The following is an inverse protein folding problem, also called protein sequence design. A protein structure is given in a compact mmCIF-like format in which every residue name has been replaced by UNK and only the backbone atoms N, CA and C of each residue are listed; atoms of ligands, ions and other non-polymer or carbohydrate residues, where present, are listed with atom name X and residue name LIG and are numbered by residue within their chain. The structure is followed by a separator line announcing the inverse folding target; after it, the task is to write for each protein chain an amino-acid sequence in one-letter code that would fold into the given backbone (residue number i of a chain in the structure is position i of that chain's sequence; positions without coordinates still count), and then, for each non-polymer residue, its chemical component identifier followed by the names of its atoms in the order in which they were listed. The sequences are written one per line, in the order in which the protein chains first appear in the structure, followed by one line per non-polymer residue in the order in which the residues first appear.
data_IF_871327609958
#
_entry.id   IF_871327609958
#
_cell.length_a   1.000
_cell.length_b   1.000
_cell.length_c   1.000
_cell.angle_alpha   90.00
_cell.angle_beta   90.00
_cell.angle_gamma   90.00
#
_symmetry.space_group_name_H-M   'P 1'
#
loop_
_entity.id
_entity.type
_entity.pdbx_description
1 polymer ?
#
# COMPACT_ATOMS: atom_id res chain seq x y z
N UNK A 1 -12.02 -51.52 9.60
CA UNK A 1 -12.41 -52.11 8.51
C UNK A 1 -12.97 -53.41 9.90
N UNK A 2 -14.22 -53.91 8.94
CA UNK A 2 -14.41 -54.99 10.05
C UNK A 2 -14.31 -56.38 8.41
N UNK A 3 -13.97 -57.99 9.28
CA UNK A 3 -13.74 -58.76 8.24
C UNK A 3 -14.68 -59.67 9.08
N UNK A 4 -15.31 -60.43 7.97
CA UNK A 4 -16.02 -61.59 8.03
C UNK A 4 -15.52 -62.71 6.71
N UNK A 5 -15.08 -63.97 7.78
CA UNK A 5 -14.71 -64.64 7.27
C UNK A 5 -15.49 -65.65 6.51
N UNK A 6 -15.88 -66.10 5.16
CA UNK A 6 -16.70 -67.28 5.02
C UNK A 6 -15.92 -68.11 3.57
N UNK A 7 -16.71 -69.76 4.28
CA UNK A 7 -15.58 -70.46 2.97
C UNK A 7 -16.08 -69.98 1.73
N UNK A 8 -14.70 -70.48 0.91
CA UNK A 8 -14.47 -69.67 -0.34
C UNK A 8 -14.87 -70.57 -1.10
N UNK A 9 -15.20 -72.40 -0.85
CA UNK A 9 -15.08 -73.19 -1.47
C UNK A 9 -15.79 -73.70 -1.18
N UNK A 10 -16.56 -75.27 -1.63
CA UNK A 10 -17.49 -76.14 -1.28
C UNK A 10 -19.31 -75.56 -1.42
N UNK A 11 -19.81 -76.24 -0.77
CA UNK A 11 -21.56 -76.46 -0.47
C UNK A 11 -22.36 -74.95 -0.23
N UNK A 12 -20.97 -74.68 1.06
CA UNK A 12 -21.78 -73.95 2.12
C UNK A 12 -20.98 -72.32 1.56
N UNK A 13 -20.11 -72.31 0.61
CA UNK A 13 -19.67 -70.88 0.53
C UNK A 13 -20.71 -70.10 -0.18
N UNK A 14 -21.58 -70.53 -1.07
CA UNK A 14 -21.97 -69.18 -1.61
C UNK A 14 -23.52 -68.55 -0.36
N UNK A 15 -23.83 -69.60 0.45
CA UNK A 15 -24.61 -69.14 1.50
C UNK A 15 -24.41 -68.33 2.59
N UNK A 16 -22.77 -68.91 2.66
CA UNK A 16 -22.18 -67.78 3.73
C UNK A 16 -21.64 -66.98 3.43
N UNK A 17 -21.18 -66.32 2.18
CA UNK A 17 -20.99 -65.02 1.37
C UNK A 17 -22.03 -64.15 1.39
N UNK A 18 -23.39 -64.64 0.75
CA UNK A 18 -24.59 -64.23 0.87
C UNK A 18 -24.72 -63.45 2.23
N UNK A 19 -24.80 -64.17 3.46
CA UNK A 19 -25.27 -64.20 4.66
C UNK A 19 -23.98 -62.67 4.98
N UNK A 20 -22.82 -62.63 4.82
CA UNK A 20 -21.99 -61.95 4.85
C UNK A 20 -21.80 -60.85 4.67
N UNK A 21 -22.35 -61.10 3.52
CA UNK A 21 -23.11 -59.86 2.33
C UNK A 21 -23.82 -58.90 2.87
N UNK A 22 -24.82 -59.72 3.60
CA UNK A 22 -26.17 -58.78 3.40
C UNK A 22 -25.86 -58.34 5.10
N UNK A 23 -25.24 -58.89 6.05
CA UNK A 23 -24.69 -58.28 7.30
C UNK A 23 -23.69 -56.69 6.88
N UNK A 24 -22.71 -56.67 6.16
CA UNK A 24 -22.30 -55.58 5.46
C UNK A 24 -22.78 -54.62 5.11
N UNK A 25 -23.78 -55.05 3.86
CA UNK A 25 -25.08 -54.02 3.65
C UNK A 25 -25.54 -53.41 4.26
N UNK A 26 -26.24 -54.07 5.55
CA UNK A 26 -26.97 -53.27 6.04
C UNK A 26 -26.52 -52.73 7.34
N UNK A 27 -24.91 -52.40 7.39
CA UNK A 27 -24.43 -51.60 8.39
C UNK A 27 -23.99 -50.50 8.25
N UNK A 28 -24.28 -49.12 8.45
CA UNK A 28 -24.29 -47.92 8.05
C UNK A 28 -23.33 -47.70 8.00
N UNK A 29 -22.36 -48.24 8.78
CA UNK A 29 -20.65 -47.56 9.17
C UNK A 29 -19.86 -48.42 7.88
N UNK A 30 -19.95 -48.97 6.95
CA UNK A 30 -19.59 -49.65 5.77
C UNK A 30 -19.74 -48.80 4.58
N UNK A 31 -18.62 -48.09 4.04
CA UNK A 31 -18.51 -47.68 2.84
C UNK A 31 -17.83 -48.26 1.61
N UNK A 32 -17.19 -49.38 1.85
CA UNK A 32 -16.95 -50.44 0.81
C UNK A 32 -16.83 -51.42 1.32
N UNK A 33 -17.44 -52.46 0.28
CA UNK A 33 -17.10 -54.47 0.92
C UNK A 33 -16.36 -54.63 -0.32
N UNK A 34 -15.31 -55.42 0.04
CA UNK A 34 -14.48 -55.82 -0.42
C UNK A 34 -15.04 -57.67 -0.43
N UNK A 35 -15.17 -58.48 -1.52
CA UNK A 35 -15.33 -59.80 -1.56
C UNK A 35 -13.74 -60.31 -2.52
N UNK A 36 -12.99 -60.83 -1.34
CA UNK A 36 -11.88 -61.16 -1.71
C UNK A 36 -11.33 -62.83 -1.28
N UNK A 37 -10.74 -63.69 -2.62
CA UNK A 37 -10.31 -65.07 -2.46
C UNK A 37 -8.86 -64.33 -2.30
N UNK A 38 -8.22 -65.65 -1.89
CA UNK A 38 -6.80 -65.70 -1.67
C UNK A 38 -6.69 -66.65 -3.09
N UNK A 39 -5.31 -67.28 -3.14
CA UNK A 39 -4.91 -68.59 -4.13
C UNK A 39 -5.33 -69.76 -4.26
N UNK A 40 -5.85 -70.41 -5.37
CA UNK A 40 -6.21 -71.56 -5.52
C UNK A 40 -7.00 -72.20 -6.58
N UNK A 41 -7.47 -73.54 -6.86
CA UNK A 41 -7.35 -74.14 -8.49
C UNK A 41 -9.19 -73.03 -8.54
N UNK A 42 -8.97 -73.29 -9.81
CA UNK A 42 -10.14 -72.75 -11.03
C UNK A 42 -11.14 -73.34 -10.84
N UNK A 43 -11.04 -74.42 -10.06
CA UNK A 43 -12.85 -75.47 -9.52
C UNK A 43 -13.25 -74.98 -8.32
N UNK A 44 -12.54 -74.03 -7.49
CA UNK A 44 -12.85 -73.26 -6.34
C UNK A 44 -13.39 -72.18 -6.80
N UNK A 45 -13.13 -71.35 -8.26
CA UNK A 45 -14.08 -70.00 -8.54
C UNK A 45 -15.76 -70.53 -8.97
N UNK A 46 -15.97 -71.92 -9.33
CA UNK A 46 -17.44 -72.17 -9.29
C UNK A 46 -18.79 -71.48 -7.90
N UNK A 47 -18.64 -71.20 -7.13
CA UNK A 47 -19.07 -70.45 -6.33
C UNK A 47 -19.25 -68.96 -6.34
N UNK A 48 -18.40 -68.13 -6.77
CA UNK A 48 -18.70 -66.99 -7.76
C UNK A 48 -18.86 -66.32 -8.55
N UNK A 49 -19.30 -67.78 -9.43
CA UNK A 49 -20.13 -67.67 -10.57
C UNK A 49 -21.51 -68.23 -10.32
N UNK A 50 -22.30 -67.89 -9.24
CA UNK A 50 -23.64 -68.41 -8.63
C UNK A 50 -24.39 -67.06 -9.00
N UNK A 51 -25.52 -67.82 -9.39
CA UNK A 51 -26.58 -66.57 -9.87
C UNK A 51 -27.08 -66.07 -8.63
N UNK A 52 -26.98 -66.77 -7.16
CA UNK A 52 -27.73 -66.19 -6.00
C UNK A 52 -26.68 -65.10 -5.54
N UNK A 53 -25.44 -65.58 -5.46
CA UNK A 53 -24.36 -64.82 -5.11
C UNK A 53 -24.67 -63.22 -6.38
N UNK A 54 -24.53 -63.30 -6.77
CA UNK A 54 -24.30 -62.58 -8.16
C UNK A 54 -25.94 -61.74 -8.39
N UNK A 55 -27.66 -62.13 -7.77
CA UNK A 55 -28.21 -61.38 -7.27
C UNK A 55 -28.08 -60.45 -6.19
N UNK A 56 -27.60 -61.58 -5.27
CA UNK A 56 -27.01 -60.50 -3.95
C UNK A 56 -25.77 -59.55 -3.92
N UNK A 57 -24.59 -59.23 -4.52
CA UNK A 57 -24.30 -58.50 -5.01
C UNK A 57 -24.84 -57.46 -5.65
N UNK A 58 -25.58 -57.78 -6.75
CA UNK A 58 -26.28 -56.61 -7.83
C UNK A 58 -27.08 -56.01 -7.14
N UNK A 59 -27.84 -56.12 -5.51
CA UNK A 59 -28.81 -56.03 -4.78
C UNK A 59 -28.29 -55.20 -3.32
N UNK A 60 -26.98 -55.24 -3.47
CA UNK A 60 -26.36 -54.02 -2.36
C UNK A 60 -26.07 -52.89 -2.52
N UNK A 61 -26.47 -51.89 -2.08
CA UNK A 61 -26.57 -50.20 -1.60
C UNK A 61 -25.26 -50.06 -1.63
N UNK A 62 -24.03 -50.70 -0.87
CA UNK A 62 -22.98 -50.21 -0.18
C UNK A 62 -21.69 -50.98 -1.37
N UNK A 63 -21.06 -49.89 -2.54
CA UNK A 63 -20.49 -50.75 -3.24
C UNK A 63 -19.30 -51.92 -2.79
N UNK A 64 -19.35 -52.72 -4.37
CA UNK A 64 -18.70 -53.93 -3.81
C UNK A 64 -17.67 -53.77 -4.73
N UNK A 65 -16.51 -53.77 -4.35
CA UNK A 65 -15.29 -54.61 -5.02
C UNK A 65 -14.77 -56.13 -4.81
N UNK A 66 -15.02 -56.68 -6.35
CA UNK A 66 -14.28 -57.79 -6.12
C UNK A 66 -13.05 -58.17 -6.59
N UNK A 67 -12.46 -58.62 -5.34
CA UNK A 67 -10.82 -59.53 -5.72
C UNK A 67 -10.98 -60.86 -5.50
N UNK A 68 -11.05 -61.96 -6.75
CA UNK A 68 -11.37 -63.18 -6.44
C UNK A 68 -9.94 -63.93 -6.97
N UNK A 69 -9.43 -63.09 -8.34
CA UNK A 69 -8.79 -64.11 -9.17
C UNK A 69 -7.87 -62.87 -9.85
N UNK A 70 -7.31 -63.53 -10.44
CA UNK A 70 -6.27 -63.05 -12.07
C UNK A 70 -6.78 -62.96 -13.47
N UNK A 71 -5.83 -62.31 -14.03
CA UNK A 71 -6.72 -62.10 -15.71
C UNK A 71 -7.31 -63.63 -16.38
N UNK A 72 -7.16 -64.85 -16.07
CA UNK A 72 -7.80 -65.65 -16.63
C UNK A 72 -8.78 -66.28 -15.62
N UNK A 73 -8.63 -66.03 -14.19
CA UNK A 73 -10.18 -66.38 -13.65
C UNK A 73 -11.41 -64.90 -13.57
N UNK A 74 -11.95 -65.28 -14.38
CA UNK A 74 -12.88 -64.04 -14.43
C UNK A 74 -14.35 -64.81 -14.37
N UNK A 75 -14.73 -65.39 -12.73
CA UNK A 75 -15.88 -65.66 -12.69
C UNK A 75 -16.89 -64.22 -12.79
N UNK A 76 -17.99 -64.40 -12.34
CA UNK A 76 -19.15 -63.78 -13.08
C UNK A 76 -19.37 -62.71 -12.08
N UNK A 77 -19.47 -62.74 -10.79
CA UNK A 77 -19.45 -61.72 -9.92
C UNK A 77 -18.66 -60.70 -10.49
N UNK A 78 -17.27 -60.87 -10.90
CA UNK A 78 -16.42 -59.56 -10.97
C UNK A 78 -17.18 -58.88 -12.36
N UNK A 79 -18.02 -59.23 -13.19
CA UNK A 79 -18.90 -58.56 -14.10
C UNK A 79 -20.17 -58.02 -13.46
N UNK A 80 -20.95 -58.44 -12.10
CA UNK A 80 -21.69 -57.79 -11.33
C UNK A 80 -21.34 -56.88 -10.25
N UNK A 81 -20.16 -57.36 -9.66
CA UNK A 81 -19.49 -55.95 -9.05
C UNK A 81 -19.12 -54.35 -9.58
N UNK A 82 -18.64 -53.71 -9.03
CA UNK A 82 -18.82 -52.26 -9.14
C UNK A 82 -17.32 -52.32 -9.45
N UNK A 83 -16.75 -52.43 -8.97
CA UNK A 83 -15.38 -52.65 -9.49
C UNK A 83 -14.36 -54.14 -9.18
N UNK A 84 -14.10 -54.31 -10.84
CA UNK A 84 -13.21 -55.25 -10.35
C UNK A 84 -11.63 -55.62 -9.76
N UNK A 85 -10.78 -55.88 -8.93
CA UNK A 85 -9.38 -55.49 -8.66
C UNK A 85 -8.58 -56.92 -8.58
N UNK A 86 -7.77 -56.86 -9.57
CA UNK A 86 -6.82 -58.32 -9.71
C UNK A 86 -6.78 -59.17 -8.32
N UNK A 87 -6.51 -58.73 -7.32
CA UNK A 87 -5.93 -59.17 -6.29
C UNK A 87 -6.59 -57.95 -4.87
N UNK A 88 -6.52 -59.45 -3.32
CA UNK A 88 -6.83 -58.60 -2.70
C UNK A 88 -6.35 -57.38 -2.20
N UNK A 89 -4.84 -57.16 -2.76
CA UNK A 89 -3.95 -56.19 -2.48
C UNK A 89 -4.22 -54.93 -3.38
N UNK A 90 -4.52 -55.41 -4.82
CA UNK A 90 -5.31 -54.22 -5.56
C UNK A 90 -6.59 -53.60 -5.48
N UNK A 91 -7.31 -54.23 -4.76
CA UNK A 91 -8.79 -53.90 -3.91
C UNK A 91 -8.56 -53.09 -3.28
N UNK A 92 -7.21 -53.15 -1.69
CA UNK A 92 -7.27 -52.50 -0.96
C UNK A 92 -6.63 -50.89 -1.90
N UNK A 93 -5.67 -50.71 -2.78
CA UNK A 93 -4.71 -49.54 -3.33
C UNK A 93 -5.99 -48.82 -4.01
N UNK A 94 -7.02 -49.26 -4.86
CA UNK A 94 -7.98 -48.70 -5.29
C UNK A 94 -9.08 -48.09 -3.72
N UNK A 95 -9.20 -48.66 -2.98
CA UNK A 95 -10.07 -48.29 -1.81
C UNK A 95 -9.53 -47.44 -1.03
N UNK A 96 -8.43 -47.42 -0.64
CA UNK A 96 -7.31 -46.18 0.40
C UNK A 96 -6.66 -45.29 -0.60
N UNK A 97 -7.11 -44.24 -0.45
CA UNK A 97 -6.33 -42.69 -0.67
C UNK A 97 -4.74 -42.91 -0.48
N UNK A 98 -4.14 -42.54 -1.39
CA UNK A 98 -2.36 -42.84 -1.42
C UNK A 98 -1.91 -41.98 -0.02
N UNK A 99 -1.77 -42.25 1.09
CA UNK A 99 -1.00 -41.41 1.75
C UNK A 99 0.21 -40.05 1.47
N UNK A 100 1.20 -41.19 0.60
CA UNK A 100 1.89 -40.57 0.29
C UNK A 100 1.47 -38.90 -0.73
N UNK A 101 0.44 -39.27 -1.55
CA UNK A 101 0.03 -38.51 -2.66
C UNK A 101 -0.39 -37.21 -1.80
N UNK A 102 -1.10 -37.86 -0.65
CA UNK A 102 -1.90 -36.42 0.47
C UNK A 102 -1.04 -35.95 1.27
N UNK A 103 -0.08 -36.49 1.44
CA UNK A 103 1.07 -35.50 2.29
C UNK A 103 2.04 -34.59 1.35
N UNK A 104 1.96 -35.11 0.34
CA UNK A 104 2.77 -34.35 -0.67
C UNK A 104 1.25 -32.67 -1.19
N UNK A 105 0.68 -33.02 -1.41
CA UNK A 105 -0.34 -32.60 -1.30
C UNK A 105 -1.05 -31.19 -0.37
N UNK A 106 -1.00 -31.97 1.15
CA UNK A 106 -0.74 -31.24 2.17
C UNK A 106 0.62 -30.32 2.24
N UNK A 107 1.62 -30.72 2.06
CA UNK A 107 2.85 -30.10 1.51
C UNK A 107 2.78 -28.63 0.84
N UNK A 108 2.45 -28.91 -0.19
CA UNK A 108 1.95 -28.18 -1.70
C UNK A 108 0.88 -26.92 -1.01
N UNK A 109 0.13 -27.79 -0.35
CA UNK A 109 -0.84 -26.16 -0.01
C UNK A 109 -0.28 -24.91 0.93
N UNK A 110 0.63 -26.09 2.40
CA UNK A 110 1.20 -25.42 3.10
C UNK A 110 2.16 -24.06 2.69
N UNK A 111 3.01 -24.51 1.77
CA UNK A 111 3.76 -23.56 0.78
C UNK A 111 3.06 -22.76 0.10
N UNK A 112 2.50 -23.06 -0.36
CA UNK A 112 1.79 -22.27 -1.21
C UNK A 112 0.75 -20.84 -0.22
N UNK A 113 0.24 -20.92 1.05
CA UNK A 113 -0.31 -20.50 1.94
C UNK A 113 0.92 -19.34 2.44
N UNK A 114 2.37 -20.34 2.92
CA UNK A 114 2.91 -19.43 3.76
C UNK A 114 3.58 -18.13 2.71
N UNK A 115 3.77 -18.77 1.22
CA UNK A 115 3.95 -17.54 0.23
C UNK A 115 2.95 -16.67 0.35
N UNK A 116 1.68 -17.06 -0.15
CA UNK A 116 0.46 -15.45 0.13
C UNK A 116 0.65 -15.08 0.74
N UNK A 117 0.90 -15.59 2.40
CA UNK A 117 0.79 -14.49 3.33
C UNK A 117 2.72 -13.58 3.55
N UNK A 118 3.61 -14.26 2.66
CA UNK A 118 4.63 -13.68 2.56
C UNK A 118 4.49 -12.43 1.99
N UNK A 119 3.96 -12.81 0.54
CA UNK A 119 4.16 -11.90 -0.25
C UNK A 119 2.75 -10.81 0.19
N UNK A 120 1.79 -10.51 0.69
CA UNK A 120 0.64 -9.43 1.51
C UNK A 120 1.85 -9.01 2.44
N UNK A 121 2.34 -9.41 3.31
CA UNK A 121 2.87 -8.54 4.21
C UNK A 121 3.82 -7.43 3.83
N UNK A 122 4.73 -8.34 2.56
CA UNK A 122 5.78 -7.19 1.79
C UNK A 122 4.94 -6.36 1.02
N UNK A 123 4.07 -6.63 0.92
CA UNK A 123 2.95 -5.69 0.03
C UNK A 123 2.36 -4.47 0.76
N UNK A 124 1.78 -4.74 1.63
CA UNK A 124 1.80 -3.59 2.99
C UNK A 124 2.82 -3.14 3.64
N UNK A 125 4.21 -3.85 3.69
CA UNK A 125 5.24 -3.07 4.73
C UNK A 125 5.51 -1.90 2.97
N UNK A 126 6.00 -2.39 1.53
CA UNK A 126 5.98 -0.92 0.61
C UNK A 126 4.88 -0.01 0.83
N UNK A 127 3.86 -0.64 0.81
CA UNK A 127 2.56 0.50 0.93
C UNK A 127 2.46 1.61 2.21
N UNK A 128 2.85 1.20 2.78
CA UNK A 128 3.36 1.94 4.70
C UNK A 128 4.71 2.85 4.05
N UNK A 129 5.93 1.88 3.52
CA UNK A 129 6.95 2.73 3.56
C UNK A 129 6.93 4.11 2.27
N UNK A 130 6.27 3.77 1.14
CA UNK A 130 5.75 4.76 0.19
C UNK A 130 4.47 6.23 0.91
N UNK A 131 3.79 5.15 1.98
CA UNK A 131 2.80 6.82 2.56
C UNK A 131 3.82 7.40 3.10
N UNK A 132 4.78 6.69 4.04
CA UNK A 132 5.78 7.59 4.95
C UNK A 132 6.45 8.43 4.17
N UNK A 133 7.12 7.89 3.02
CA UNK A 133 8.04 8.57 2.39
C UNK A 133 7.52 9.89 1.42
N UNK A 134 5.78 10.14 1.87
CA UNK A 134 5.27 11.22 0.57
C UNK A 134 6.11 12.41 1.13
N UNK A 135 5.84 13.63 1.14
CA UNK A 135 6.74 14.85 1.30
C UNK A 135 5.95 15.03 2.12
N UNK A 136 4.43 15.87 2.42
CA UNK A 136 3.53 15.85 3.40
C UNK A 136 3.56 15.32 4.85
N UNK A 137 4.32 13.66 4.87
CA UNK A 137 4.37 12.70 5.58
C UNK A 137 5.94 12.81 6.26
N UNK A 138 6.54 12.82 5.44
CA UNK A 138 7.98 12.59 5.35
C UNK A 138 8.57 14.32 6.25
N UNK A 139 8.21 15.00 6.22
CA UNK A 139 8.76 16.21 6.49
C UNK A 139 7.54 17.68 6.40
N UNK A 140 6.34 17.56 7.21
CA UNK A 140 5.08 18.25 6.65
C UNK A 140 5.52 19.56 6.98
N UNK A 141 6.45 19.93 7.55
CA UNK A 141 6.41 21.28 7.71
C UNK A 141 7.57 22.33 6.71
N UNK A 142 7.82 21.21 5.46
CA UNK A 142 9.01 21.78 4.82
C UNK A 142 7.80 22.92 3.83
N UNK A 143 7.02 22.73 3.69
CA UNK A 143 6.41 23.78 2.56
C UNK A 143 6.12 25.38 3.75
N UNK A 144 5.76 25.34 5.14
CA UNK A 144 5.81 26.36 5.79
C UNK A 144 7.03 26.74 6.28
N UNK A 145 8.47 26.06 6.36
CA UNK A 145 9.45 26.21 6.37
C UNK A 145 10.06 27.33 5.02
N UNK A 146 9.74 26.87 4.10
CA UNK A 146 10.38 27.80 2.51
C UNK A 146 9.63 28.66 2.47
N UNK A 147 8.31 28.83 2.81
CA UNK A 147 7.12 30.17 3.03
C UNK A 147 7.91 31.04 4.10
N UNK A 148 7.90 30.96 5.35
CA UNK A 148 8.39 31.52 5.85
C UNK A 148 10.07 31.97 5.88
N UNK A 149 10.53 31.27 5.10
CA UNK A 149 11.78 32.00 4.62
C UNK A 149 12.00 32.89 3.25
N UNK A 150 10.59 33.00 2.75
CA UNK A 150 10.42 34.15 1.74
C UNK A 150 10.02 35.19 2.53
N UNK A 151 9.05 34.94 3.59
CA UNK A 151 8.45 36.63 4.52
C UNK A 151 9.85 37.45 5.22
N UNK A 152 10.54 35.92 5.38
CA UNK A 152 11.90 36.54 5.99
C UNK A 152 12.90 37.36 5.15
N UNK A 153 13.26 36.81 4.00
CA UNK A 153 14.18 37.66 3.11
C UNK A 153 13.10 38.65 2.65
N UNK A 154 11.99 38.88 2.50
CA UNK A 154 11.22 39.85 1.73
C UNK A 154 11.02 41.00 3.21
N UNK A 155 10.76 40.81 4.15
CA UNK A 155 11.05 41.91 5.61
C UNK A 155 12.61 41.97 5.47
N UNK A 156 13.34 41.24 5.24
CA UNK A 156 14.89 41.87 5.41
C UNK A 156 15.14 42.96 4.17
N UNK A 157 14.48 42.32 3.01
CA UNK A 157 14.85 43.49 1.88
C UNK A 157 14.04 45.06 2.05
N UNK A 158 12.76 44.80 2.78
CA UNK A 158 11.52 45.89 2.78
C UNK A 158 12.90 47.12 3.66
N UNK A 159 13.08 46.45 4.76
CA UNK A 159 13.74 47.47 5.77
C UNK A 159 15.15 47.93 5.69
N UNK A 160 15.87 47.05 4.38
CA UNK A 160 17.06 47.64 3.93
C UNK A 160 16.85 48.81 3.05
N UNK A 161 15.82 48.24 2.57
CA UNK A 161 15.76 49.41 0.69
C UNK A 161 14.51 50.76 1.60
N UNK A 162 13.70 50.63 2.94
CA UNK A 162 13.44 51.95 3.67
C UNK A 162 14.70 52.64 3.93
N UNK A 163 15.27 52.02 4.99
CA UNK A 163 16.60 52.53 6.07
C UNK A 163 17.33 53.71 4.54
N UNK A 164 17.81 52.38 3.25
CA UNK A 164 18.54 53.60 2.29
C UNK A 164 18.33 54.47 1.94
N UNK A 165 16.61 54.95 1.65
CA UNK A 165 15.65 55.69 1.33
C UNK A 165 16.17 56.71 2.13
N UNK A 166 15.57 56.75 3.30
CA UNK A 166 15.44 57.46 4.72
C UNK A 166 16.83 58.11 4.92
N UNK A 167 18.09 57.35 4.99
CA UNK A 167 19.20 57.84 5.05
C UNK A 167 19.48 59.34 3.92
N UNK A 168 19.53 58.53 2.78
CA UNK A 168 19.55 59.02 1.36
C UNK A 168 18.72 60.32 1.06
N UNK A 169 17.42 60.46 1.72
CA UNK A 169 16.65 61.95 1.51
C UNK A 169 16.97 62.76 2.55
N UNK A 170 17.84 62.37 4.09
CA UNK A 170 18.07 62.95 5.26
C UNK A 170 19.35 63.65 4.97
N UNK A 171 20.27 62.83 4.18
CA UNK A 171 21.19 63.44 3.54
C UNK A 171 21.19 64.74 2.70
N UNK A 172 20.13 64.10 1.33
CA UNK A 172 19.52 65.34 0.44
C UNK A 172 19.07 67.06 1.15
N UNK A 173 18.59 66.23 2.70
CA UNK A 173 17.85 67.65 3.60
C UNK A 173 18.71 68.24 3.66
N UNK A 174 19.68 67.69 4.77
CA UNK A 174 20.90 68.23 5.15
C UNK A 174 22.12 69.36 4.52
N UNK A 175 21.86 68.61 2.92
CA UNK A 175 22.90 69.29 2.30
C UNK A 175 22.73 70.75 1.54
N UNK A 176 20.99 70.43 1.15
CA UNK A 176 20.00 71.87 0.72
C UNK A 176 20.19 72.64 2.01
N UNK A 177 19.67 72.01 3.05
CA UNK A 177 20.26 73.42 4.41
C UNK A 177 21.75 74.08 4.72
N UNK A 178 22.39 73.08 4.58
CA UNK A 178 23.54 74.11 4.35
C UNK A 178 24.33 74.76 3.04
N UNK A 179 23.63 74.31 1.53
CA UNK A 179 23.54 75.02 0.86
C UNK A 179 23.06 76.37 0.98
N UNK A 180 21.51 76.52 1.48
CA UNK A 180 20.90 77.40 1.76
C UNK A 180 21.53 78.15 2.72
N UNK A 181 21.79 77.90 3.82
CA UNK A 181 22.86 78.82 5.01
C UNK A 181 24.12 79.04 4.39
N UNK A 182 24.45 78.92 3.34
CA UNK A 182 25.85 79.27 3.05
C UNK A 182 25.13 80.43 1.72
N UNK A 183 24.28 80.07 1.15
CA UNK A 183 23.92 81.04 -0.24
C UNK A 183 22.88 82.23 -0.01
N UNK A 184 22.56 81.95 1.65
CA UNK A 184 21.20 82.80 1.89
C UNK A 184 21.20 84.09 2.06
N UNK A 185 20.80 84.84 2.44
CA UNK A 185 20.76 86.32 2.99
C UNK A 185 21.45 86.41 4.41
N UNK A 186 21.15 85.68 4.74
CA UNK A 186 21.25 85.18 6.19
C UNK A 186 23.36 85.13 6.27
N UNK A 187 23.72 84.64 5.29
CA UNK A 187 25.49 84.16 5.22
C UNK A 187 25.47 85.00 5.00
N UNK A 188 25.34 86.19 3.86
CA UNK A 188 25.93 87.22 3.33
C UNK A 188 25.65 88.34 4.51
N UNK A 189 24.88 88.82 5.44
CA UNK A 189 24.47 89.49 6.48
C UNK A 189 25.67 89.12 7.30
N UNK A 190 25.73 87.74 7.70
CA UNK A 190 26.85 87.69 8.99
C UNK A 190 28.41 87.91 8.36
N UNK A 191 28.57 88.35 7.07
CA UNK A 191 29.79 88.04 6.89
C UNK A 191 30.25 89.80 6.74
N UNK A 192 29.00 90.82 7.57
CA UNK A 192 29.30 92.06 7.95
C UNK A 192 28.42 93.08 6.79
N UNK A 193 27.94 92.34 5.74
CA UNK A 193 27.18 93.42 4.35
C UNK A 193 25.83 93.71 5.00
N UNK A 194 25.56 94.43 4.58
CA UNK A 194 23.88 94.81 4.90
C UNK A 194 23.08 95.27 3.68
N UNK A 195 21.81 94.35 3.63
CA UNK A 195 20.61 94.82 2.40
C UNK A 195 20.06 95.97 2.36
N UNK A 196 20.61 96.83 1.70
CA UNK A 196 19.59 98.02 1.73
C UNK A 196 18.33 98.41 0.94
N UNK A 197 17.50 97.98 1.25
CA UNK A 197 15.91 98.36 0.42
C UNK A 197 15.30 99.93 1.10
N UNK A 198 14.53 100.52 -0.56
CA UNK A 198 13.79 101.57 -0.49
C UNK A 198 12.26 101.32 0.56
N UNK A 199 11.84 102.62 0.94
CA UNK A 199 10.60 102.58 2.23
C UNK A 199 9.31 103.02 1.64
N UNK A 200 9.54 103.12 0.11
CA UNK A 200 8.52 103.80 -0.17
C UNK A 200 7.55 103.01 -1.21
N UNK A 201 7.38 101.81 -0.88
CA UNK A 201 6.55 101.24 -1.88
C UNK A 201 7.61 99.96 -2.56
N UNK A 202 7.14 98.74 -2.49
CA UNK A 202 7.46 97.16 -3.08
C UNK A 202 8.50 96.69 -2.19
N UNK A 203 9.35 96.65 -1.29
CA UNK A 203 10.27 96.41 0.08
C UNK A 203 11.73 95.52 -1.82
N UNK A 204 12.20 96.53 -2.21
CA UNK A 204 12.65 96.19 -3.31
C UNK A 204 14.42 96.61 -2.75
N UNK A 205 15.03 95.67 -2.77
CA UNK A 205 16.53 95.66 -2.86
C UNK A 205 17.30 96.62 -3.77
N UNK A 206 18.40 97.57 -3.33
CA UNK A 206 18.75 98.07 -3.87
C UNK A 206 19.64 97.55 -4.67
N UNK A 207 20.57 98.08 -6.09
CA UNK A 207 21.50 97.27 -6.59
C UNK A 207 22.25 97.97 -7.21
N UNK A 208 21.59 99.21 -7.28
CA UNK A 208 22.73 100.31 -8.23
C UNK A 208 22.37 101.36 -7.43
N UNK A 209 23.56 102.12 -7.87
CA UNK A 209 23.67 104.00 -6.58
C UNK A 209 22.42 104.80 -7.22
N UNK A 210 22.04 104.47 -8.75
CA UNK A 210 21.10 104.90 -9.52
C UNK A 210 19.82 104.72 -8.95
N UNK A 211 19.50 103.83 -8.31
CA UNK A 211 18.04 103.47 -7.51
C UNK A 211 17.69 104.31 -6.07
N UNK A 212 19.24 104.83 -5.95
CA UNK A 212 19.14 105.90 -4.06
C UNK A 212 19.60 107.41 -4.86
N UNK A 213 18.10 108.21 -5.30
CA UNK A 213 18.74 109.28 -5.45
C UNK A 213 18.47 110.07 -4.15
N UNK A 214 19.37 111.58 -4.61
CA UNK A 214 19.42 112.06 -3.34
C UNK A 214 18.46 111.97 -2.60
N UNK A 215 18.29 112.01 -1.29
CA UNK A 215 17.03 111.64 -0.24
C UNK A 215 16.07 110.95 -0.17
N UNK A 216 16.34 110.08 -0.50
CA UNK A 216 15.89 108.60 -0.61
C UNK A 216 15.83 108.22 0.90
N UNK A 217 14.48 108.09 1.42
CA UNK A 217 14.59 107.33 2.29
C UNK A 217 15.27 105.74 2.21
N UNK A 218 16.37 104.76 3.16
CA UNK A 218 16.45 103.84 2.82
C UNK A 218 16.30 102.85 4.12
N UNK A 219 16.08 101.73 4.29
CA UNK A 219 16.08 100.51 5.60
C UNK A 219 16.88 99.63 5.50
N UNK A 220 17.94 99.78 6.10
CA UNK A 220 19.22 98.90 6.01
C UNK A 220 19.04 97.55 6.96
N UNK A 221 19.35 96.31 6.38
CA UNK A 221 18.99 95.58 7.07
C UNK A 221 19.98 94.33 7.51
N UNK A 222 20.65 94.46 8.69
CA UNK A 222 21.84 93.56 9.32
C UNK A 222 21.43 92.28 9.79
N UNK A 223 22.44 91.33 9.98
CA UNK A 223 22.13 90.20 10.66
C UNK A 223 21.89 90.74 11.84
N UNK A 224 21.27 90.93 12.60
CA UNK A 224 20.10 90.80 13.81
C UNK A 224 18.88 92.09 13.54
N UNK A 225 18.55 92.18 12.96
CA UNK A 225 17.42 92.99 12.50
C UNK A 225 17.79 94.64 11.06
N UNK A 226 16.67 95.55 11.30
CA UNK A 226 16.33 96.36 10.16
C UNK A 226 16.31 97.26 10.92
#
# INVERSE_FOLDING_TARGET
FAIRNTAVQGANAVTQIVAALAELDADPEVDVIVIARGGGSVEDLLPFSDETLCRAIAACTTPVVSAIGHEPDNPVCDLVADVRAATPTDAAKRVVPDATAELALVGELRHRSAQALRNWVVREQRTLAHLRSRPVLADPLRAVAERAEVVHRARAAVRRDINRLVAAESDRIGHLAARLATLGPAATLARGYAVVQTIDGSAAVLRSVADAPAGARLRIRLSDGA
#
